data_IF_614670352152
#
_entry.id   IF_614670352152
#
_cell.length_a   1.000
_cell.length_b   1.000
_cell.length_c   1.000
_cell.angle_alpha   90.00
_cell.angle_beta   90.00
_cell.angle_gamma   90.00
#
_symmetry.space_group_name_H-M   'P 1'
#
loop_
_entity.id
_entity.type
_entity.pdbx_description
1 polymer ?
#
# COMPACT_ATOMS: atom_id res chain seq x y z
N UNK A 1 17.33 8.36 -38.37
CA UNK A 1 16.06 7.35 -37.47
C UNK A 1 17.07 7.08 -36.08
N UNK A 2 18.41 6.93 -36.44
CA UNK A 2 19.19 5.59 -36.02
C UNK A 2 19.77 6.48 -34.56
N UNK A 3 19.79 8.06 -34.28
CA UNK A 3 20.08 8.93 -33.41
C UNK A 3 18.29 9.33 -32.20
N UNK A 4 17.55 9.27 -33.11
CA UNK A 4 16.25 9.40 -31.92
C UNK A 4 16.27 8.07 -31.56
N UNK A 5 16.29 7.10 -32.13
CA UNK A 5 15.93 5.51 -31.09
C UNK A 5 17.47 5.54 -29.92
N UNK A 6 18.41 5.85 -30.24
CA UNK A 6 19.11 5.45 -29.06
C UNK A 6 18.85 6.72 -27.67
N UNK A 7 18.22 7.79 -28.08
CA UNK A 7 17.82 9.22 -26.89
C UNK A 7 16.68 8.07 -26.53
N UNK A 8 15.35 7.66 -27.02
CA UNK A 8 14.26 7.24 -26.31
C UNK A 8 14.78 5.74 -25.54
N UNK A 9 15.74 5.26 -26.25
CA UNK A 9 16.34 3.69 -25.37
C UNK A 9 17.39 4.47 -23.98
N UNK A 10 17.97 5.30 -23.88
CA UNK A 10 18.68 5.75 -22.93
C UNK A 10 17.51 6.27 -22.14
N UNK A 11 16.82 7.08 -22.12
CA UNK A 11 15.45 7.24 -21.27
C UNK A 11 14.43 6.34 -20.76
N UNK A 12 14.31 5.14 -21.88
CA UNK A 12 13.53 4.32 -21.24
C UNK A 12 14.86 3.53 -20.53
N UNK A 13 16.08 3.31 -19.75
CA UNK A 13 16.54 2.76 -18.72
C UNK A 13 16.63 3.55 -18.50
N UNK A 14 16.54 5.08 -18.34
CA UNK A 14 16.59 6.27 -16.72
C UNK A 14 15.59 6.31 -16.16
N UNK A 15 14.38 5.77 -16.97
CA UNK A 15 12.87 5.72 -16.42
C UNK A 15 13.06 4.70 -15.57
N UNK A 16 13.36 3.51 -15.95
CA UNK A 16 13.67 2.06 -15.10
C UNK A 16 14.58 2.07 -14.27
N UNK A 17 15.37 2.53 -13.72
CA UNK A 17 16.68 2.78 -13.04
C UNK A 17 15.66 4.26 -12.16
N UNK A 18 14.98 4.96 -12.13
CA UNK A 18 14.25 5.83 -11.57
C UNK A 18 13.54 5.26 -10.05
N UNK A 19 13.63 3.92 -10.21
CA UNK A 19 11.88 3.03 -9.82
C UNK A 19 12.62 2.23 -8.07
N UNK A 20 12.10 1.95 -7.80
CA UNK A 20 11.92 1.33 -6.38
C UNK A 20 11.70 -0.47 -6.94
N UNK A 21 13.27 -0.61 -7.48
CA UNK A 21 13.03 -2.27 -7.88
C UNK A 21 13.58 -3.35 -7.33
N UNK A 22 14.02 -3.07 -6.06
CA UNK A 22 14.77 -4.10 -4.81
C UNK A 22 14.91 -3.65 -4.02
N UNK A 23 14.63 -4.16 -3.02
CA UNK A 23 14.98 -4.02 -0.94
C UNK A 23 16.45 -3.46 -0.90
N UNK A 24 17.53 -3.17 -1.65
CA UNK A 24 18.61 -2.65 -1.61
C UNK A 24 18.48 -1.09 -1.78
N UNK A 25 17.54 -0.82 -2.59
CA UNK A 25 16.92 0.54 -2.76
C UNK A 25 16.43 1.42 -1.49
N UNK A 26 15.55 0.69 -0.81
CA UNK A 26 14.96 1.01 0.11
C UNK A 26 15.17 1.12 0.95
N UNK A 27 16.12 -0.02 1.92
CA UNK A 27 17.30 0.09 2.87
C UNK A 27 18.87 1.01 2.60
N UNK A 28 18.93 1.49 1.60
CA UNK A 28 20.07 2.83 1.71
C UNK A 28 19.42 3.83 1.33
N UNK A 29 18.41 4.18 1.10
CA UNK A 29 17.60 5.34 0.77
C UNK A 29 16.52 5.82 2.18
N UNK A 30 16.23 4.95 3.23
CA UNK A 30 15.46 5.19 4.36
C UNK A 30 15.38 4.16 5.53
N UNK A 31 15.70 4.71 6.29
CA UNK A 31 15.53 4.18 8.09
C UNK A 31 14.25 3.47 8.08
N UNK A 32 13.39 3.44 7.39
CA UNK A 32 11.87 2.96 7.75
C UNK A 32 12.17 1.35 7.30
N UNK A 33 11.25 0.40 8.24
CA UNK A 33 12.03 -1.10 7.65
C UNK A 33 10.62 -1.42 7.13
N UNK A 34 11.08 -2.68 6.37
CA UNK A 34 10.18 -3.55 5.41
C UNK A 34 9.61 -4.34 6.28
N UNK A 35 8.19 -3.99 5.91
CA UNK A 35 7.14 -5.07 6.63
C UNK A 35 7.48 -6.77 5.93
N UNK A 36 7.12 -6.69 4.51
CA UNK A 36 7.30 -8.14 3.82
C UNK A 36 7.41 -7.75 2.25
N UNK A 37 8.03 -8.48 1.55
CA UNK A 37 7.81 -8.07 -0.04
C UNK A 37 7.07 -8.80 -0.69
N UNK A 38 6.45 -9.02 -1.83
CA UNK A 38 5.43 -9.54 -2.68
C UNK A 38 6.06 -9.71 -4.01
N UNK A 39 6.47 -11.05 -4.61
CA UNK A 39 6.66 -11.55 -5.78
C UNK A 39 5.17 -10.90 -6.45
N UNK A 40 5.98 -11.21 -8.04
CA UNK A 40 4.99 -11.12 -8.85
C UNK A 40 4.11 -12.59 -9.05
N UNK A 41 3.36 -12.75 -8.04
CA UNK A 41 2.22 -13.44 -8.21
C UNK A 41 1.58 -13.67 -10.23
N UNK A 42 1.88 -15.02 -10.40
CA UNK A 42 0.97 -15.26 -11.77
C UNK A 42 -0.02 -16.44 -11.69
N UNK A 43 -0.26 -17.31 -10.87
CA UNK A 43 -1.31 -17.96 -10.37
C UNK A 43 -1.79 -17.57 -9.17
N UNK A 44 -3.14 -16.86 -9.04
CA UNK A 44 -4.09 -16.91 -8.28
C UNK A 44 -4.47 -17.81 -7.02
N UNK A 45 -4.19 -19.18 -7.33
CA UNK A 45 -3.68 -19.83 -6.40
C UNK A 45 -2.92 -19.55 -5.04
N UNK A 46 -1.87 -18.97 -5.64
CA UNK A 46 -1.16 -19.02 -4.68
C UNK A 46 -0.80 -17.91 -3.95
N UNK A 47 -1.93 -16.59 -4.57
CA UNK A 47 -1.93 -15.39 -3.95
C UNK A 47 -2.48 -15.49 -2.62
N UNK A 48 -3.37 -16.35 -1.69
CA UNK A 48 -4.17 -16.50 -0.68
C UNK A 48 -2.67 -16.89 0.17
N UNK A 49 -2.17 -18.48 -0.46
CA UNK A 49 -1.27 -18.79 0.56
C UNK A 49 -0.03 -18.23 0.86
N UNK A 50 0.46 -16.76 -0.17
CA UNK A 50 1.37 -16.20 0.24
C UNK A 50 0.75 -15.01 1.09
N UNK A 51 -0.35 -14.17 0.95
CA UNK A 51 -1.07 -13.33 2.25
C UNK A 51 -1.14 -13.97 3.42
N UNK A 52 -1.15 -15.24 3.56
CA UNK A 52 -1.04 -16.28 4.78
C UNK A 52 -0.15 -16.04 5.90
N UNK A 53 1.25 -16.14 4.69
CA UNK A 53 2.40 -16.10 5.23
C UNK A 53 3.33 -14.85 5.82
N UNK A 54 2.91 -13.98 4.91
CA UNK A 54 2.80 -12.46 5.13
C UNK A 54 2.02 -12.21 6.45
N UNK A 55 0.63 -12.14 6.76
CA UNK A 55 0.35 -11.86 7.38
C UNK A 55 1.10 -12.49 8.95
N UNK A 56 1.76 -14.29 8.82
CA UNK A 56 2.18 -14.20 10.28
C UNK A 56 3.36 -13.83 10.17
N UNK A 57 4.25 -13.52 9.35
CA UNK A 57 5.66 -12.89 9.16
C UNK A 57 5.33 -11.32 10.04
N UNK A 58 3.93 -10.32 9.33
CA UNK A 58 3.63 -8.99 10.50
C UNK A 58 3.30 -9.40 11.93
N UNK A 59 2.84 -10.84 11.66
CA UNK A 59 2.57 -10.81 13.38
C UNK A 59 4.37 -11.39 14.29
N UNK A 60 4.31 -12.01 13.61
CA UNK A 60 5.93 -12.28 14.43
C UNK A 60 6.89 -11.11 14.12
N UNK A 61 7.05 -9.95 13.33
CA UNK A 61 7.29 -8.64 13.60
C UNK A 61 6.65 -7.57 14.58
N UNK A 62 5.57 -8.52 15.07
CA UNK A 62 4.73 -7.78 16.19
C UNK A 62 4.29 -5.95 15.57
N UNK A 63 4.03 -6.38 14.33
CA UNK A 63 3.04 -5.27 13.59
C UNK A 63 1.61 -5.74 13.58
N UNK A 64 1.52 -7.26 13.65
CA UNK A 64 -0.20 -7.48 13.68
C UNK A 64 -0.33 -7.50 15.28
N UNK A 65 -1.49 -7.25 16.22
CA UNK A 65 -1.48 -7.25 17.44
C UNK A 65 -2.93 -6.89 17.90
N UNK A 66 -3.84 -7.43 18.91
CA UNK A 66 -4.77 -7.79 19.53
C UNK A 66 -5.39 -6.11 19.27
N UNK A 67 -6.11 -6.06 18.86
CA UNK A 67 -7.32 -5.06 18.77
C UNK A 67 -6.55 -3.55 18.16
N UNK A 68 -5.38 -3.80 16.99
CA UNK A 68 -4.16 -3.20 16.63
C UNK A 68 -5.18 -2.76 15.20
N UNK A 69 -4.98 -1.36 15.14
CA UNK A 69 -5.45 -0.48 13.94
C UNK A 69 -4.55 -0.19 12.81
N UNK A 70 -4.50 -0.82 11.51
CA UNK A 70 -2.88 -0.95 10.58
C UNK A 70 -4.27 0.09 9.30
N UNK A 71 -3.10 0.88 9.02
CA UNK A 71 -3.29 1.58 8.06
C UNK A 71 -2.60 1.35 6.73
N UNK A 72 -3.30 1.09 5.34
CA UNK A 72 -3.16 0.41 4.33
C UNK A 72 -3.13 1.74 3.37
N UNK A 73 -1.33 2.39 2.46
CA UNK A 73 -1.59 3.60 1.74
C UNK A 73 -0.47 3.04 0.92
N UNK A 74 -0.35 3.94 0.19
CA UNK A 74 0.66 4.53 -1.07
C UNK A 74 0.79 5.68 -1.53
N UNK A 75 1.90 5.77 -1.83
CA UNK A 75 2.26 7.11 -2.80
C UNK A 75 1.33 8.26 -3.47
N UNK A 76 1.14 7.13 -5.16
CA UNK A 76 0.94 8.30 -5.88
C UNK A 76 -1.13 7.51 -6.03
N UNK A 77 -1.32 6.26 -6.28
CA UNK A 77 -2.78 5.64 -6.68
C UNK A 77 -3.62 4.74 -5.47
N UNK A 78 -4.82 4.49 -5.46
CA UNK A 78 -5.28 4.32 -4.44
C UNK A 78 -4.99 2.51 -4.89
N UNK A 79 -5.01 2.34 -6.48
CA UNK A 79 -5.32 0.76 -6.87
C UNK A 79 -3.72 0.49 -6.37
N UNK A 80 -2.83 0.86 -6.43
CA UNK A 80 -1.48 0.42 -6.20
C UNK A 80 -1.81 -0.51 -4.42
N UNK A 81 -2.34 -0.39 -3.49
CA UNK A 81 -2.63 -0.63 -2.29
C UNK A 81 -3.57 -1.52 -2.60
N UNK A 82 -4.60 -1.64 -2.89
CA UNK A 82 -5.68 -1.79 -3.10
C UNK A 82 -5.60 -3.70 -3.11
N UNK A 83 -5.11 -4.02 -4.07
CA UNK A 83 -4.42 -5.22 -3.85
C UNK A 83 -4.12 -6.10 -2.51
N UNK A 84 -2.89 -5.16 -1.99
CA UNK A 84 -3.13 -5.95 -0.30
C UNK A 84 -3.88 -5.83 0.02
N UNK A 85 -4.76 -4.74 0.71
CA UNK A 85 -5.66 -4.71 1.69
C UNK A 85 -7.07 -5.55 1.68
N UNK A 86 -7.09 -5.80 0.21
CA UNK A 86 -8.16 -7.32 0.39
C UNK A 86 -7.31 -8.36 0.21
N UNK A 87 -6.25 -8.93 0.09
CA UNK A 87 -5.63 -9.94 0.20
C UNK A 87 -5.16 -10.04 1.66
N UNK A 88 -4.29 -8.67 2.34
CA UNK A 88 -4.41 -8.81 3.70
C UNK A 88 -5.66 -9.08 4.58
N UNK A 89 -6.82 -8.65 4.32
CA UNK A 89 -7.77 -8.55 4.81
C UNK A 89 -8.81 -10.24 4.61
N UNK A 90 -8.31 -10.70 3.68
CA UNK A 90 -8.95 -11.92 3.44
C UNK A 90 -8.62 -13.18 3.92
N UNK A 91 -7.11 -13.02 4.02
CA UNK A 91 -6.13 -13.90 4.63
C UNK A 91 -6.08 -13.54 6.54
N UNK A 92 -6.75 -12.40 6.76
CA UNK A 92 -6.76 -12.24 8.83
C UNK A 92 -8.29 -13.20 8.37
N UNK A 93 -9.17 -12.72 7.84
CA UNK A 93 -10.50 -13.85 8.14
C UNK A 93 -10.44 -15.51 7.79
N UNK A 94 -9.64 -15.85 7.03
CA UNK A 94 -9.22 -17.03 6.75
C UNK A 94 -8.31 -17.76 8.22
N UNK A 95 -7.64 -16.90 8.90
CA UNK A 95 -6.87 -16.88 10.00
C UNK A 95 -8.46 -16.86 11.17
N UNK A 96 -9.40 -16.76 10.64
CA UNK A 96 -10.58 -16.52 12.30
C UNK A 96 -10.47 -15.25 12.72
N UNK A 97 -10.15 -14.72 12.08
CA UNK A 97 -10.11 -12.99 12.76
C UNK A 97 -11.44 -12.15 12.09
N UNK A 98 -11.77 -11.47 13.35
CA UNK A 98 -13.24 -10.58 12.78
C UNK A 98 -12.37 -9.32 13.16
N UNK A 99 -12.13 -8.98 11.70
CA UNK A 99 -11.85 -7.72 10.84
C UNK A 99 -13.08 -6.45 10.35
N UNK A 100 -12.61 -5.50 11.13
CA UNK A 100 -13.56 -4.12 10.78
C UNK A 100 -12.58 -3.75 9.76
N UNK A 101 -13.40 -3.37 8.45
CA UNK A 101 -12.63 -2.61 7.35
C UNK A 101 -13.26 -1.20 7.35
N UNK A 102 -12.21 -0.64 7.25
CA UNK A 102 -12.69 0.87 6.87
C UNK A 102 -11.96 0.99 5.53
N UNK A 103 -12.91 1.57 4.59
CA UNK A 103 -12.28 2.40 3.61
C UNK A 103 -12.35 3.40 2.87
N UNK A 104 -11.31 4.54 2.68
CA UNK A 104 -11.13 5.78 2.64
C UNK A 104 -11.10 5.85 1.54
N UNK A 105 -10.49 5.20 0.38
CA UNK A 105 -10.19 4.62 -1.01
C UNK A 105 -11.59 4.86 -2.02
N UNK A 106 -12.00 3.92 -1.47
CA UNK A 106 -13.45 3.55 -1.89
C UNK A 106 -13.57 3.10 -3.32
N UNK A 107 -12.25 1.39 -2.64
CA UNK A 107 -12.08 0.66 -4.03
C UNK A 107 -12.18 -0.75 -3.67
N UNK A 108 -12.48 -1.04 -2.09
CA UNK A 108 -12.37 -1.92 -2.02
C UNK A 108 -14.22 -3.13 -2.50
N UNK A 109 -14.84 -3.85 -2.73
CA UNK A 109 -15.51 -4.59 -3.06
C UNK A 109 -15.95 -5.81 -2.43
N UNK A 110 -17.24 -6.26 -2.17
CA UNK A 110 -17.64 -7.22 -1.57
C UNK A 110 -17.31 -7.50 -0.35
N UNK A 111 -16.82 -6.58 0.46
CA UNK A 111 -17.13 -6.32 1.98
C UNK A 111 -18.34 -6.46 2.80
N UNK A 112 -18.62 -7.84 3.52
CA UNK A 112 -19.79 -7.59 4.16
C UNK A 112 -20.34 -6.54 4.93
N UNK A 113 -21.71 -5.82 4.69
CA UNK A 113 -21.73 -4.73 5.54
C UNK A 113 -21.67 -4.22 6.69
N UNK A 114 -22.04 -5.25 7.51
CA UNK A 114 -21.63 -5.66 9.04
C UNK A 114 -20.06 -4.84 9.83
N UNK A 115 -19.06 -5.38 8.80
CA UNK A 115 -17.83 -5.50 8.74
C UNK A 115 -17.07 -3.95 7.97
N UNK A 116 -17.99 -3.20 7.82
CA UNK A 116 -17.57 -2.00 6.42
C UNK A 116 -17.83 -0.92 7.01
N UNK A 117 -17.04 0.02 6.51
CA UNK A 117 -17.22 1.61 7.02
C UNK A 117 -16.65 1.86 5.72
N UNK A 118 -17.41 2.98 4.92
CA UNK A 118 -17.02 3.64 4.18
C UNK A 118 -16.45 5.03 4.81
N UNK A 119 -15.38 5.74 4.55
CA UNK A 119 -14.96 7.26 4.67
C UNK A 119 -14.01 8.23 3.81
N UNK A 120 -14.80 7.78 2.21
CA UNK A 120 -14.01 8.36 1.44
C UNK A 120 -14.31 9.74 1.37
N UNK A 121 -16.06 10.02 2.21
CA UNK A 121 -16.51 11.26 1.64
C UNK A 121 -15.85 12.55 2.11
N UNK A 122 -15.81 13.20 1.06
CA UNK A 122 -15.09 14.89 1.65
C UNK A 122 -16.16 15.32 2.90
N UNK A 123 -16.89 15.14 3.17
CA UNK A 123 -18.19 15.33 4.33
C UNK A 123 -16.75 15.09 5.84
N UNK A 124 -16.26 13.21 5.48
CA UNK A 124 -15.37 13.44 6.43
C UNK A 124 -14.16 14.23 6.61
N UNK A 125 -13.93 15.33 5.96
CA UNK A 125 -12.89 16.38 5.91
C UNK A 125 -13.14 17.43 7.05
N UNK A 126 -14.64 17.31 7.54
CA UNK A 126 -14.56 17.76 8.81
C UNK A 126 -14.72 17.60 9.98
N UNK A 127 -14.52 16.26 10.17
CA UNK A 127 -14.22 15.63 11.54
C UNK A 127 -13.00 15.27 11.91
N UNK A 128 -12.89 15.63 13.26
CA UNK A 128 -11.65 16.10 13.79
C UNK A 128 -10.78 14.58 13.68
N UNK A 129 -9.73 14.51 14.49
CA UNK A 129 -8.91 13.18 14.83
C UNK A 129 -9.26 12.39 15.93
N UNK A 130 -10.03 13.15 17.11
CA UNK A 130 -11.20 12.67 18.32
C UNK A 130 -12.37 12.20 17.43
N UNK A 131 -12.84 12.22 16.84
CA UNK A 131 -14.26 11.76 16.40
C UNK A 131 -14.35 10.62 15.02
N UNK A 132 -13.23 10.31 14.35
CA UNK A 132 -12.59 9.51 13.49
C UNK A 132 -12.26 8.59 14.76
N UNK A 133 -11.38 8.78 15.74
CA UNK A 133 -10.98 7.98 16.56
C UNK A 133 -11.42 7.19 17.62
N UNK A 134 -12.46 8.04 17.91
CA UNK A 134 -13.77 7.10 18.56
C UNK A 134 -14.76 6.28 17.86
N UNK A 135 -14.99 6.70 16.58
CA UNK A 135 -15.64 6.05 15.61
C UNK A 135 -15.44 4.51 15.59
N UNK A 136 -14.25 4.84 15.26
CA UNK A 136 -13.06 3.48 14.79
C UNK A 136 -13.07 2.39 15.97
N UNK A 137 -12.82 3.22 17.46
CA UNK A 137 -12.68 2.17 18.62
C UNK A 137 -13.90 1.93 19.24
N UNK A 138 -14.93 2.78 19.29
CA UNK A 138 -16.41 2.02 19.03
C UNK A 138 -16.89 0.76 18.70
N UNK A 139 -16.64 0.78 17.57
CA UNK A 139 -16.78 -0.15 16.27
C UNK A 139 -16.14 -1.51 16.71
N UNK A 140 -14.51 -0.95 16.77
CA UNK A 140 -13.17 -2.38 17.37
C UNK A 140 -13.41 -3.11 18.97
N UNK A 141 -14.41 -2.31 19.03
CA UNK A 141 -15.30 -3.59 20.78
C UNK A 141 -15.34 -4.90 20.27
N UNK A 142 -15.84 -5.34 18.71
CA UNK A 142 -16.70 -6.40 18.51
C UNK A 142 -15.82 -7.19 17.39
N UNK A 143 -14.51 -6.36 17.04
CA UNK A 143 -13.40 -6.75 16.16
C UNK A 143 -12.18 -7.46 16.82
N UNK A 144 -11.13 -8.27 16.28
CA UNK A 144 -10.04 -8.85 16.76
C UNK A 144 -8.93 -7.43 16.34
N UNK A 145 -9.25 -6.81 14.94
CA UNK A 145 -8.19 -5.77 14.30
C UNK A 145 -9.19 -4.79 13.38
N UNK A 146 -8.60 -4.17 12.75
CA UNK A 146 -9.08 -3.00 11.71
C UNK A 146 -7.76 -2.63 10.92
N UNK A 147 -8.83 -2.48 9.93
CA UNK A 147 -7.68 -2.42 8.24
C UNK A 147 -8.10 -1.35 8.24
N UNK A 148 -7.60 -0.32 7.63
CA UNK A 148 -7.38 0.89 7.32
C UNK A 148 -7.18 0.70 5.91
N UNK A 149 -8.29 0.72 4.41
CA UNK A 149 -7.84 0.90 3.06
C UNK A 149 -7.77 2.38 2.54
N UNK A 150 -6.53 3.12 3.09
CA UNK A 150 -6.37 4.60 2.62
C UNK A 150 -6.30 4.94 1.24
N UNK A 151 -7.01 6.54 1.39
CA UNK A 151 -6.47 7.14 0.11
C UNK A 151 -5.12 7.18 0.03
N UNK A 152 -4.47 7.22 -1.46
CA UNK A 152 -3.18 7.89 -1.59
C UNK A 152 -2.38 8.74 -0.86
N UNK A 153 -1.55 9.22 -0.62
CA UNK A 153 -0.87 10.47 0.03
C UNK A 153 -1.13 11.95 -0.56
N UNK A 154 -1.00 11.58 -2.32
CA UNK A 154 -1.43 12.62 -3.52
C UNK A 154 -2.71 12.91 -3.38
N UNK A 155 -3.60 12.25 -2.90
CA UNK A 155 -5.24 12.66 -2.87
C UNK A 155 -5.22 13.76 -1.90
N UNK A 156 -4.86 14.12 -1.05
CA UNK A 156 -5.25 15.47 -0.48
C UNK A 156 -4.49 15.06 1.33
N UNK A 157 -4.88 15.86 2.16
CA UNK A 157 -4.82 15.97 3.68
C UNK A 157 -5.59 14.45 4.56
N UNK A 158 -6.47 14.07 3.61
CA UNK A 158 -7.29 12.99 4.42
C UNK A 158 -6.69 11.97 4.91
N UNK A 159 -5.46 10.86 3.82
CA UNK A 159 -5.34 10.17 4.24
C UNK A 159 -4.05 9.95 5.40
N UNK A 160 -3.54 11.59 5.70
CA UNK A 160 -2.99 11.54 6.67
C UNK A 160 -3.35 11.98 8.05
N UNK A 161 -4.38 11.96 8.38
CA UNK A 161 -5.29 11.98 9.34
C UNK A 161 -5.74 10.67 10.05
N UNK A 162 -5.71 9.44 8.72
CA UNK A 162 -5.71 7.80 9.08
C UNK A 162 -4.28 7.46 9.76
N UNK A 163 -3.03 7.64 8.94
CA UNK A 163 -1.68 7.41 9.19
C UNK A 163 -1.51 7.64 10.59
N UNK A 164 -1.87 8.74 11.21
CA UNK A 164 -1.96 9.38 12.42
C UNK A 164 -2.32 8.79 13.50
N UNK A 165 -3.63 8.03 12.94
CA UNK A 165 -4.90 7.40 13.79
C UNK A 165 -4.33 5.97 13.96
N UNK A 166 -3.59 5.40 13.02
CA UNK A 166 -2.99 3.67 13.23
C UNK A 166 -2.10 3.76 14.21
N UNK A 167 -2.06 2.55 14.65
CA UNK A 167 -1.14 1.81 15.47
C UNK A 167 -0.02 1.54 14.62
N UNK A 168 -0.36 0.76 13.14
CA UNK A 168 0.97 0.50 12.56
C UNK A 168 0.45 0.99 10.97
N UNK A 169 1.26 1.35 10.17
CA UNK A 169 1.03 2.02 8.83
C UNK A 169 1.97 1.01 7.74
N UNK A 170 1.23 0.95 6.96
CA UNK A 170 2.33 0.04 5.80
C UNK A 170 1.81 0.61 4.72
N UNK A 171 3.36 1.34 4.41
CA UNK A 171 3.01 1.78 2.56
C UNK A 171 3.61 1.07 1.54
N UNK A 172 3.02 0.80 0.69
CA UNK A 172 3.07 -0.13 -0.42
C UNK A 172 3.82 1.02 -1.42
N UNK A 173 4.92 0.47 -2.33
CA UNK A 173 5.86 0.65 -3.24
C UNK A 173 5.76 -0.17 -4.17
N UNK A 174 5.53 0.19 -5.59
CA UNK A 174 5.39 -1.01 -6.35
C UNK A 174 6.40 -0.77 -7.23
N UNK A 175 7.33 -1.67 -7.43
CA UNK A 175 8.60 -1.53 -8.26
C UNK A 175 8.60 -0.84 -9.31
N UNK A 176 7.14 -0.81 -10.21
CA UNK A 176 7.28 -0.48 -11.92
C UNK A 176 6.89 0.39 -11.64
N UNK A 177 6.67 1.00 -10.76
CA UNK A 177 5.68 2.58 -10.47
C UNK A 177 5.98 3.58 -9.94
N UNK A 178 6.36 2.85 -8.34
CA UNK A 178 6.76 3.96 -7.76
C UNK A 178 8.02 4.87 -7.63
N UNK A 179 8.42 5.91 -8.04
CA UNK A 179 9.74 6.38 -8.26
C UNK A 179 11.08 6.12 -7.07
N UNK A 180 11.63 6.28 -6.96
CA UNK A 180 12.87 5.73 -6.38
C UNK A 180 12.38 7.22 -4.88
N UNK A 181 12.37 8.37 -5.52
CA UNK A 181 12.25 9.33 -4.70
C UNK A 181 11.19 9.63 -4.13
N UNK A 182 10.07 8.63 -4.57
CA UNK A 182 8.75 8.99 -3.44
C UNK A 182 9.69 8.46 -2.00
N UNK A 183 10.93 7.52 -2.20
CA UNK A 183 10.78 7.42 -0.10
C UNK A 183 11.32 8.10 0.15
N UNK A 184 12.09 8.95 -0.30
CA UNK A 184 12.50 10.02 0.80
C UNK A 184 11.17 11.09 1.00
N UNK A 185 10.33 11.32 -0.40
CA UNK A 185 8.89 11.96 0.24
C UNK A 185 8.07 11.38 1.26
N UNK A 186 8.19 9.72 1.65
CA UNK A 186 7.48 9.33 2.57
C UNK A 186 7.92 9.73 4.28
N UNK A 187 9.48 9.60 3.98
CA UNK A 187 10.52 9.87 4.49
C UNK A 187 10.36 11.18 5.66
N UNK A 188 10.09 12.37 4.33
CA UNK A 188 9.62 13.70 5.14
C UNK A 188 8.20 13.77 5.36
N UNK A 189 7.41 13.29 5.12
CA UNK A 189 6.20 13.06 5.14
C UNK A 189 6.03 12.27 7.02
N UNK A 190 6.28 11.36 6.64
CA UNK A 190 6.99 10.72 8.61
C UNK A 190 7.59 11.50 9.39
N UNK A 191 8.32 12.30 8.82
CA UNK A 191 8.90 13.77 9.76
C UNK A 191 8.38 14.73 10.54
N UNK A 192 7.31 15.52 9.34
CA UNK A 192 6.95 16.28 9.13
C UNK A 192 5.18 16.26 9.84
N UNK A 193 4.50 14.76 9.44
CA UNK A 193 3.41 14.32 10.37
C UNK A 193 3.88 13.42 12.03
N UNK A 194 4.67 13.12 12.11
CA UNK A 194 5.38 12.57 13.50
C UNK A 194 4.25 11.48 13.36
N UNK A 195 4.28 10.67 11.52
CA UNK A 195 3.73 9.33 11.50
C UNK A 195 4.75 8.33 12.35
N UNK A 196 4.28 7.47 13.21
CA UNK A 196 4.97 6.33 14.01
C UNK A 196 4.50 4.64 13.17
N UNK A 197 5.39 3.92 13.55
CA UNK A 197 5.38 2.53 13.05
C UNK A 197 5.00 2.47 12.02
N UNK A 198 5.90 3.12 11.06
CA UNK A 198 5.78 3.32 9.55
C UNK A 198 6.36 1.96 8.91
N UNK A 199 5.71 1.28 7.91
CA UNK A 199 6.38 -0.13 7.45
C UNK A 199 6.87 -0.01 5.72
N UNK A 200 7.48 -0.58 5.03
CA UNK A 200 7.42 0.03 3.81
C UNK A 200 6.82 -1.83 3.49
N UNK A 201 6.13 -1.69 2.40
CA UNK A 201 5.84 -3.28 1.27
C UNK A 201 6.48 -2.93 -0.04
N UNK A 202 7.08 -3.72 -0.15
CA UNK A 202 7.58 -3.85 -1.65
C UNK A 202 6.62 -4.95 -2.61
N UNK A 203 6.24 -3.91 -3.41
CA UNK A 203 5.14 -5.33 -4.50
C UNK A 203 6.47 -5.64 -5.99
N UNK A 204 5.71 -6.18 -6.04
CA UNK A 204 6.54 -6.92 -7.15
C UNK A 204 7.95 -6.93 -7.21
N UNK A 205 8.51 -7.35 -6.03
CA UNK A 205 9.71 -7.11 -5.90
C UNK A 205 10.45 -8.37 -6.60
N UNK A 206 11.88 -7.91 -7.36
CA UNK A 206 12.24 -8.97 -8.43
C UNK A 206 11.77 -8.88 -9.68
N UNK A 207 10.88 -7.95 -10.05
CA UNK A 207 10.01 -8.56 -11.34
C UNK A 207 10.59 -7.93 -12.18
N UNK A 208 11.37 -8.10 -13.42
CA UNK A 208 12.04 -7.69 -14.27
C UNK A 208 11.60 -8.20 -15.59
N UNK A 209 9.86 -7.71 -16.13
CA UNK A 209 9.95 -7.68 -17.62
C UNK A 209 10.97 -7.56 -18.45
N UNK A 210 10.86 -8.72 -19.63
CA UNK A 210 11.79 -8.62 -20.44
C UNK A 210 11.26 -7.24 -21.18
N UNK A 211 12.70 -6.77 -21.92
CA UNK A 211 12.18 -5.26 -22.69
C UNK A 211 11.53 -4.78 -23.45
N UNK A 212 10.76 -6.40 -24.17
CA UNK A 212 9.96 -6.19 -25.02
C UNK A 212 8.59 -6.36 -24.41
N UNK A 213 7.99 -6.86 -23.73
CA UNK A 213 6.43 -6.70 -23.19
C UNK A 213 6.10 -5.64 -22.12
N UNK A 214 7.65 -4.40 -22.12
CA UNK A 214 7.82 -3.05 -21.74
C UNK A 214 7.24 -2.28 -22.76
N UNK A 215 8.01 -2.38 -24.19
CA UNK A 215 7.40 -1.70 -25.39
C UNK A 215 5.88 -2.07 -25.77
N UNK A 216 5.81 -3.27 -25.96
CA UNK A 216 4.46 -3.96 -25.81
C UNK A 216 3.23 -3.19 -25.27
N UNK A 217 3.24 -2.32 -24.11
CA UNK A 217 2.50 -1.77 -23.14
C UNK A 217 2.53 -0.43 -23.55
N UNK A 218 3.75 -0.12 -23.73
CA UNK A 218 3.86 1.59 -23.95
C UNK A 218 3.03 1.81 -25.67
N UNK A 219 3.41 1.22 -26.18
CA UNK A 219 2.66 0.76 -27.86
C UNK A 219 1.08 0.71 -27.38
N UNK A 220 0.71 -0.28 -26.49
CA UNK A 220 -1.02 -0.17 -26.62
C UNK A 220 -1.77 0.86 -25.88
N UNK A 221 -0.90 1.86 -24.83
CA UNK A 221 -1.08 3.05 -24.16
C UNK A 221 -1.46 4.00 -24.99
N UNK A 222 -0.34 4.12 -26.21
CA UNK A 222 -0.65 5.08 -27.19
C UNK A 222 -1.85 4.83 -28.27
N UNK A 223 -2.26 3.73 -28.28
CA UNK A 223 -3.57 3.09 -29.23
C UNK A 223 -4.62 3.10 -28.31
N UNK A 224 -4.55 3.90 -27.07
CA UNK A 224 -6.07 3.54 -26.42
C UNK A 224 -6.06 5.32 -25.99
#
# INVERSE_FOLDING_TARGET
MSMIGSIVLIYLVHFAKAKVNDLYTIEKNSAIPIAFTTPFIKDKSMVMHHFLENVLEMELKEIIKEKNIICITSYDKPKQHKFHAENIISALQAQSRKVLVIDVANTLKNIPPHNYLNLSSDRNLQMTYQDVHRIITERMQNYDICIINNQSVKQGKLPLLFLKLADQNLFLLDSRKTAAKSIMDVELLKDEYQVTNLWFVLNKEGYNPSLVTTIKGFVNKFRS
#
